data_IF_491620419052
#
_entry.id   IF_491620419052
#
_cell.length_a   1.000
_cell.length_b   1.000
_cell.length_c   1.000
_cell.angle_alpha   90.00
_cell.angle_beta   90.00
_cell.angle_gamma   90.00
#
_symmetry.space_group_name_H-M   'P 1'
#
loop_
_entity.id
_entity.type
_entity.pdbx_description
1 polymer ?
#
# COMPACT_ATOMS: atom_id res chain seq x y z
N UNK A 1 -14.85 13.57 -8.20
CA UNK A 1 -15.92 13.35 -6.57
C UNK A 1 -16.06 14.53 -6.14
N UNK A 2 -17.06 15.03 -5.68
CA UNK A 2 -16.41 16.50 -4.67
C UNK A 2 -17.91 16.36 -3.21
N UNK A 3 -18.20 15.44 -3.06
CA UNK A 3 -19.08 15.23 -2.09
C UNK A 3 -19.14 13.78 -1.05
N UNK A 4 -18.58 13.81 -0.44
CA UNK A 4 -18.39 13.02 0.63
C UNK A 4 -16.45 12.46 0.62
N UNK A 5 -16.46 12.75 2.20
CA UNK A 5 -15.03 11.81 2.53
C UNK A 5 -15.00 10.56 2.65
N UNK A 6 -15.56 9.32 2.94
CA UNK A 6 -15.13 8.04 2.79
C UNK A 6 -16.25 7.46 2.44
N UNK A 7 -16.05 6.69 1.48
CA UNK A 7 -17.89 6.01 0.85
C UNK A 7 -17.64 4.47 0.75
N UNK A 8 -18.31 3.93 1.34
CA UNK A 8 -18.61 2.18 1.12
C UNK A 8 -19.41 1.72 0.23
N UNK A 9 -19.59 0.32 0.24
CA UNK A 9 -21.25 0.18 -0.40
C UNK A 9 -21.80 -0.22 0.48
N UNK A 10 -23.05 -0.59 -0.17
CA UNK A 10 -24.24 -0.77 0.77
C UNK A 10 -24.04 -1.68 2.21
N UNK A 11 -23.79 -2.81 1.66
CA UNK A 11 -23.68 -3.82 2.76
C UNK A 11 -22.46 -3.30 3.75
N UNK A 12 -21.35 -3.03 3.08
CA UNK A 12 -19.72 -3.13 3.75
C UNK A 12 -19.95 -1.72 4.93
N UNK A 13 -21.19 -0.52 4.64
CA UNK A 13 -21.40 0.50 5.73
C UNK A 13 -22.01 -0.26 6.76
N UNK A 14 -23.35 -0.95 6.22
CA UNK A 14 -24.36 -1.31 7.01
C UNK A 14 -23.18 -2.28 8.58
N UNK A 15 -22.47 -2.82 7.55
CA UNK A 15 -22.07 -3.52 8.72
C UNK A 15 -20.62 -3.28 9.74
N UNK A 16 -20.18 -2.09 9.09
CA UNK A 16 -19.11 -0.98 10.28
C UNK A 16 -20.08 -0.25 11.03
N UNK A 17 -21.52 0.12 10.64
CA UNK A 17 -22.55 0.60 11.65
C UNK A 17 -22.60 -0.49 12.46
N UNK A 18 -23.24 -1.19 12.46
CA UNK A 18 -23.93 -2.15 13.22
C UNK A 18 -22.28 -2.65 14.35
N UNK A 19 -21.08 -2.86 14.07
CA UNK A 19 -20.38 -3.60 14.67
C UNK A 19 -19.03 -2.44 15.41
N UNK A 20 -19.42 -0.78 14.85
CA UNK A 20 -18.41 -0.02 15.27
C UNK A 20 -18.87 1.08 16.51
N UNK A 21 -18.14 0.45 17.75
CA UNK A 21 -18.85 1.49 19.05
C UNK A 21 -18.43 3.20 18.89
N UNK A 22 -19.18 4.06 18.97
CA UNK A 22 -18.87 4.86 19.15
C UNK A 22 -17.59 5.69 20.37
N UNK A 23 -16.85 6.35 19.87
CA UNK A 23 -15.82 6.49 20.52
C UNK A 23 -14.25 5.21 20.02
N UNK A 24 -14.72 4.49 18.89
CA UNK A 24 -13.42 3.81 17.85
C UNK A 24 -12.62 4.77 17.75
N UNK A 25 -11.34 4.40 17.79
CA UNK A 25 -10.36 5.48 17.12
C UNK A 25 -10.30 5.38 15.72
N UNK A 26 -10.42 6.02 15.13
CA UNK A 26 -10.03 6.52 13.23
C UNK A 26 -8.73 6.88 13.50
N UNK A 27 -7.68 6.70 12.37
CA UNK A 27 -6.44 7.47 11.59
C UNK A 27 -6.67 6.83 10.04
N UNK A 28 -6.07 8.11 9.66
CA UNK A 28 -5.64 8.26 8.05
C UNK A 28 -4.38 8.30 8.39
N UNK A 29 -3.99 6.78 7.04
CA UNK A 29 -2.77 7.03 6.58
C UNK A 29 -2.14 7.12 5.15
N UNK A 30 -1.59 7.78 4.40
CA UNK A 30 -1.05 7.58 2.92
C UNK A 30 0.56 6.36 2.77
N UNK A 31 0.15 5.86 2.97
CA UNK A 31 1.41 4.72 2.56
C UNK A 31 1.25 3.45 0.95
N UNK A 32 1.24 3.67 0.23
CA UNK A 32 1.73 3.61 -0.75
C UNK A 32 2.49 2.15 -1.23
N UNK A 33 3.40 2.09 -0.24
CA UNK A 33 4.20 1.12 -0.16
C UNK A 33 4.46 0.20 0.98
N UNK A 34 3.84 -1.10 1.27
CA UNK A 34 3.81 -1.88 2.50
C UNK A 34 5.06 -3.07 2.53
N UNK A 35 5.25 -2.97 3.68
CA UNK A 35 6.76 -3.97 3.26
C UNK A 35 6.76 -4.76 4.85
N UNK A 36 6.37 -6.57 5.61
CA UNK A 36 7.08 -7.13 6.04
C UNK A 36 7.66 -8.31 6.31
N UNK A 37 8.11 -8.51 7.31
CA UNK A 37 8.78 -9.60 8.07
C UNK A 37 8.04 -10.83 8.82
N UNK A 38 8.05 -11.65 8.32
CA UNK A 38 7.13 -12.49 8.59
C UNK A 38 7.82 -13.38 10.04
N UNK A 39 7.39 -14.24 10.76
CA UNK A 39 7.66 -14.63 11.71
C UNK A 39 8.74 -16.12 11.53
N UNK A 40 8.21 -16.80 10.01
CA UNK A 40 9.16 -17.14 9.58
C UNK A 40 10.57 -17.12 8.69
N UNK A 41 10.79 -15.52 8.91
CA UNK A 41 11.64 -14.91 8.26
C UNK A 41 11.26 -14.73 6.78
N UNK A 42 10.50 -14.84 5.82
CA UNK A 42 9.88 -14.31 4.83
C UNK A 42 9.93 -13.05 4.82
N UNK A 43 10.17 -12.31 3.51
CA UNK A 43 9.74 -10.93 3.49
C UNK A 43 9.24 -10.81 2.22
N UNK A 44 7.82 -9.45 2.29
CA UNK A 44 6.84 -8.84 1.41
C UNK A 44 6.99 -7.31 1.32
N UNK A 45 6.68 -7.16 -0.04
CA UNK A 45 6.67 -5.78 -0.41
C UNK A 45 5.31 -5.99 -0.80
N UNK A 46 4.57 -4.99 -0.70
CA UNK A 46 3.26 -4.84 -1.69
C UNK A 46 3.16 -3.30 -2.18
N UNK A 47 2.93 -2.72 -3.41
CA UNK A 47 3.13 -1.24 -3.83
C UNK A 47 1.71 -1.30 -4.47
N UNK A 48 1.35 0.16 -4.32
CA UNK A 48 0.16 0.98 -5.03
C UNK A 48 0.38 1.71 -5.61
N UNK A 49 -0.32 2.33 -6.55
CA UNK A 49 -0.32 3.90 -7.23
C UNK A 49 -0.45 4.68 -6.13
N UNK A 50 0.60 5.90 -5.80
CA UNK A 50 0.46 7.12 -4.94
C UNK A 50 -1.27 7.76 -4.84
N UNK A 51 -1.80 8.39 -3.79
CA UNK A 51 -2.49 8.74 -4.13
C UNK A 51 -2.73 10.07 -5.03
N UNK A 52 -1.97 10.75 -5.47
CA UNK A 52 -1.90 11.81 -6.38
C UNK A 52 -1.86 11.63 -7.92
N UNK A 53 -2.14 9.98 -8.57
CA UNK A 53 -1.97 9.65 -9.21
C UNK A 53 -3.25 10.47 -10.55
N UNK A 54 -2.53 11.36 -12.11
CA UNK A 54 -3.28 11.47 -12.96
C UNK A 54 -4.02 10.03 -13.43
N UNK A 55 -5.04 10.44 -14.14
CA UNK A 55 -4.85 9.01 -15.79
C UNK A 55 -3.62 8.69 -16.31
N UNK A 56 -3.11 9.62 -16.58
CA UNK A 56 -1.55 9.85 -17.80
C UNK A 56 -0.98 8.70 -17.02
N UNK A 57 -0.09 9.38 -15.13
CA UNK A 57 0.52 9.00 -14.83
C UNK A 57 0.07 7.72 -13.90
N UNK A 58 -1.56 7.03 -14.06
CA UNK A 58 -1.69 5.13 -13.71
C UNK A 58 -1.46 4.61 -15.37
N UNK A 59 -1.22 5.18 -16.30
CA UNK A 59 -1.10 4.58 -17.67
C UNK A 59 0.43 4.62 -18.16
N UNK A 60 1.30 5.67 -17.71
CA UNK A 60 2.69 5.57 -17.68
C UNK A 60 3.32 6.44 -18.54
N UNK A 61 2.41 7.67 -18.62
CA UNK A 61 2.71 8.39 -19.29
C UNK A 61 3.72 9.64 -18.68
N UNK A 62 3.48 9.16 -17.20
CA UNK A 62 4.46 10.13 -16.15
C UNK A 62 4.89 9.39 -15.31
N UNK A 63 6.12 9.57 -14.77
CA UNK A 63 6.78 8.70 -13.45
C UNK A 63 6.28 9.30 -12.23
N UNK A 64 5.38 9.03 -11.10
CA UNK A 64 5.40 9.56 -9.86
C UNK A 64 6.17 9.16 -9.30
N UNK A 65 7.47 9.42 -8.68
CA UNK A 65 8.41 8.85 -8.15
C UNK A 65 7.74 7.75 -6.64
N UNK A 66 8.48 6.95 -6.47
CA UNK A 66 7.57 6.57 -5.11
C UNK A 66 9.33 6.67 -3.85
N UNK A 67 9.05 7.17 -2.92
CA UNK A 67 9.90 7.29 -1.94
C UNK A 67 9.88 5.87 -0.99
N UNK A 68 10.71 5.16 -0.78
CA UNK A 68 10.21 4.10 0.22
C UNK A 68 10.61 4.63 1.87
N UNK A 69 9.49 4.44 2.89
CA UNK A 69 9.82 4.94 3.90
C UNK A 69 10.76 4.07 5.07
N UNK A 70 11.14 5.37 6.36
CA UNK A 70 12.09 4.27 7.02
C UNK A 70 11.59 3.06 7.26
N UNK A 71 10.36 2.21 7.64
CA UNK A 71 9.77 0.97 8.28
C UNK A 71 9.70 0.49 6.91
N UNK A 72 9.98 0.59 5.66
CA UNK A 72 9.60 -0.18 4.20
C UNK A 72 11.24 -0.38 4.38
N UNK A 73 12.14 0.30 4.52
CA UNK A 73 13.86 -0.05 4.22
C UNK A 73 14.31 -0.87 5.03
N UNK A 74 13.64 -0.64 6.55
CA UNK A 74 14.12 -1.63 7.59
C UNK A 74 13.64 -3.37 7.29
N UNK A 75 12.93 -3.27 6.15
CA UNK A 75 12.07 -4.98 5.38
C UNK A 75 12.95 -4.94 4.31
N UNK A 76 13.17 -3.73 3.87
CA UNK A 76 13.59 -4.39 1.94
C UNK A 76 15.18 -3.84 1.68
N UNK A 77 15.71 -3.15 2.59
CA UNK A 77 17.35 -3.51 2.83
C UNK A 77 18.30 -4.89 3.47
N UNK A 78 17.49 -5.54 3.60
CA UNK A 78 18.19 -6.72 4.38
C UNK A 78 18.75 -7.34 3.10
N UNK A 79 19.92 -8.14 4.01
CA UNK A 79 20.83 -8.81 3.24
C UNK A 79 20.02 -9.80 1.67
N UNK A 80 18.97 -10.89 2.44
CA UNK A 80 18.68 -12.24 2.23
C UNK A 80 17.73 -11.21 0.85
N UNK A 81 17.25 -10.19 0.85
CA UNK A 81 16.35 -9.46 -0.17
C UNK A 81 17.08 -9.84 -1.45
N UNK A 82 15.51 -10.14 -2.29
CA UNK A 82 16.20 -10.10 -4.01
C UNK A 82 15.99 -8.36 -4.36
N UNK A 83 16.96 -7.32 -4.28
CA UNK A 83 16.24 -6.15 -5.15
C UNK A 83 15.88 -6.25 -6.41
N UNK A 84 16.04 -6.88 -7.69
CA UNK A 84 15.45 -6.56 -8.59
C UNK A 84 14.00 -7.00 -8.51
N UNK A 85 13.72 -7.84 -7.55
CA UNK A 85 12.43 -8.27 -7.20
C UNK A 85 11.75 -6.26 -6.70
N UNK A 86 11.97 -5.97 -5.99
CA UNK A 86 12.36 -4.69 -5.03
C UNK A 86 11.45 -3.76 -6.41
N UNK A 87 12.82 -3.85 -6.96
CA UNK A 87 12.41 -2.89 -8.45
C UNK A 87 11.25 -2.95 -9.56
N UNK A 88 10.97 -4.52 -9.47
CA UNK A 88 9.85 -4.75 -10.06
C UNK A 88 8.61 -4.76 -9.91
N UNK A 89 8.51 -4.70 -8.64
CA UNK A 89 7.28 -4.16 -7.59
C UNK A 89 7.10 -2.84 -7.37
N UNK A 90 8.28 -2.07 -7.56
CA UNK A 90 8.26 -0.43 -7.68
C UNK A 90 7.64 -0.40 -8.85
N UNK A 91 8.11 -0.81 -9.98
CA UNK A 91 7.55 -0.21 -11.43
C UNK A 91 6.06 -0.81 -11.72
N UNK A 92 5.68 -2.16 -11.24
CA UNK A 92 4.57 -2.87 -11.85
C UNK A 92 3.55 -2.23 -10.83
N UNK A 93 3.79 -1.81 -9.81
CA UNK A 93 2.44 -1.60 -9.23
C UNK A 93 1.39 -1.58 -8.72
N UNK A 94 1.40 -3.32 -8.75
CA UNK A 94 0.18 -4.52 -8.96
C UNK A 94 -1.20 -4.34 -8.00
N UNK A 95 -0.62 -3.78 -6.61
CA UNK A 95 -1.33 -3.93 -5.33
C UNK A 95 -1.11 -5.14 -4.84
N UNK A 96 -0.53 -6.21 -4.98
CA UNK A 96 -0.68 -7.59 -4.77
C UNK A 96 1.14 -7.67 -4.11
N UNK A 97 0.77 -8.43 -2.79
CA UNK A 97 2.35 -8.67 -2.09
C UNK A 97 3.37 -9.89 -2.51
N UNK A 98 4.46 -9.41 -3.21
CA UNK A 98 5.38 -10.06 -3.81
C UNK A 98 6.60 -10.75 -2.57
N UNK A 99 7.16 -11.92 -2.72
CA UNK A 99 7.89 -12.17 -1.55
C UNK A 99 9.48 -12.17 -2.32
N UNK A 100 10.42 -11.38 -1.12
CA UNK A 100 11.58 -11.20 -1.51
C UNK A 100 12.87 -11.77 -1.69
N UNK A 101 12.69 -12.56 -0.84
CA UNK A 101 13.74 -14.16 -0.13
C UNK A 101 13.07 -15.57 -0.35
#
# INVERSE_FOLDING_TARGET
>A
MSHGCVRLRNDDIKFLFENVPVGTRVQFIDEPVKATTEPDGSRYIEVHNPLSTTEAQFQGGEIVPITLTQPVQAVTSQSDVDQNVVEQAIQNRSGMPVRLN
#
